data_IF_063894505538
#
_entry.id   IF_063894505538
#
_cell.length_a   1.000
_cell.length_b   1.000
_cell.length_c   1.000
_cell.angle_alpha   90.00
_cell.angle_beta   90.00
_cell.angle_gamma   90.00
#
_symmetry.space_group_name_H-M   'P 1'
#
loop_
_entity.id
_entity.type
_entity.pdbx_description
1 polymer ?
#
# COMPACT_ATOMS: atom_id res chain seq x y z
N UNK A 1 42.09 18.71 40.39
CA UNK A 1 41.01 18.40 40.50
C UNK A 1 40.23 17.68 39.34
N UNK A 2 39.91 16.25 39.63
CA UNK A 2 39.79 15.82 38.73
C UNK A 2 38.16 15.58 38.67
N UNK A 3 37.42 16.57 37.73
CA UNK A 3 35.69 16.42 37.68
C UNK A 3 35.27 16.77 36.13
N UNK A 4 35.72 15.94 34.86
CA UNK A 4 34.82 16.39 33.82
C UNK A 4 34.95 14.71 33.14
N UNK A 5 35.04 13.83 33.57
CA UNK A 5 34.71 12.73 32.59
C UNK A 5 33.30 11.88 32.54
N UNK A 6 32.57 12.77 33.74
CA UNK A 6 31.54 11.87 34.05
C UNK A 6 29.91 12.36 32.50
N UNK A 7 30.36 14.07 32.39
CA UNK A 7 28.97 14.86 31.35
C UNK A 7 29.33 14.26 30.09
N UNK A 8 30.65 13.80 29.34
CA UNK A 8 30.55 13.11 28.29
C UNK A 8 29.90 11.87 27.97
N UNK A 9 30.09 10.96 28.83
CA UNK A 9 29.45 9.80 28.99
C UNK A 9 27.38 9.59 29.05
N UNK A 10 27.12 10.77 29.67
CA UNK A 10 25.70 11.04 29.04
C UNK A 10 25.26 11.41 27.86
N UNK A 11 25.77 12.18 27.06
CA UNK A 11 25.80 12.66 25.87
C UNK A 11 25.34 11.61 24.88
N UNK A 12 26.58 10.59 25.10
CA UNK A 12 26.89 9.76 24.07
C UNK A 12 25.49 8.45 24.69
N UNK A 13 24.79 8.33 25.45
CA UNK A 13 24.08 7.65 25.76
C UNK A 13 22.81 8.14 25.51
N UNK A 14 22.08 9.35 25.84
CA UNK A 14 21.02 10.23 24.54
C UNK A 14 21.08 9.88 23.46
N UNK A 15 21.82 9.97 22.93
CA UNK A 15 22.11 9.48 21.43
C UNK A 15 21.95 8.30 20.90
N UNK A 16 22.67 7.27 21.91
CA UNK A 16 22.27 5.93 21.30
C UNK A 16 20.30 5.59 21.59
N UNK A 17 19.92 6.32 22.93
CA UNK A 17 18.16 5.91 22.91
C UNK A 17 17.50 6.54 21.73
N UNK A 18 17.84 7.48 21.41
CA UNK A 18 17.27 8.19 19.99
C UNK A 18 17.48 7.30 18.74
N UNK A 19 18.42 7.06 18.55
CA UNK A 19 18.54 6.05 17.15
C UNK A 19 17.61 5.09 17.41
N UNK A 20 17.86 4.20 18.65
CA UNK A 20 17.01 3.01 19.08
C UNK A 20 15.09 3.33 18.53
N UNK A 21 14.83 4.37 19.81
CA UNK A 21 13.37 4.95 19.21
C UNK A 21 13.20 5.18 17.85
N UNK A 22 14.19 5.57 16.95
CA UNK A 22 13.75 5.40 14.95
C UNK A 22 13.40 4.51 14.49
N UNK A 23 14.00 2.88 15.24
CA UNK A 23 13.53 1.64 14.66
C UNK A 23 12.32 1.30 15.56
N UNK A 24 12.01 1.33 16.85
CA UNK A 24 10.81 0.77 16.91
C UNK A 24 8.94 1.42 16.79
N UNK A 25 9.37 2.67 15.96
CA UNK A 25 8.11 3.16 14.61
C UNK A 25 8.40 2.33 13.66
N UNK A 26 8.23 0.94 13.83
CA UNK A 26 7.79 0.05 12.52
C UNK A 26 6.62 0.10 13.35
N UNK A 27 5.82 0.98 12.23
CA UNK A 27 4.32 1.51 11.82
C UNK A 27 4.26 0.35 11.24
N UNK A 28 3.77 -0.51 10.83
CA UNK A 28 3.37 -1.74 9.82
C UNK A 28 2.36 -0.87 9.12
N UNK A 29 3.30 -0.29 7.89
CA UNK A 29 2.25 0.21 7.12
C UNK A 29 1.78 -0.57 6.48
N UNK A 30 0.37 -0.97 6.61
CA UNK A 30 -0.68 -2.03 6.27
C UNK A 30 -0.31 -3.09 5.15
N UNK A 31 0.96 -4.07 4.55
CA UNK A 31 1.49 -4.27 3.94
C UNK A 31 0.56 -4.13 2.84
N UNK A 32 0.66 -3.88 2.11
CA UNK A 32 -0.64 -4.40 0.94
C UNK A 32 0.44 -5.10 0.14
N UNK A 33 -0.10 -6.40 0.55
CA UNK A 33 0.13 -7.36 0.18
C UNK A 33 0.67 -7.11 -1.25
N UNK A 34 1.83 -7.36 -1.57
CA UNK A 34 2.43 -6.72 -3.31
C UNK A 34 2.35 -8.08 -4.52
N UNK A 35 1.03 -8.53 -4.88
CA UNK A 35 0.70 -9.33 -5.49
C UNK A 35 1.08 -9.23 -7.02
N UNK A 36 1.83 -9.64 -7.35
CA UNK A 36 2.58 -9.26 -8.96
C UNK A 36 1.22 -10.25 -9.78
N UNK A 37 1.04 -9.09 -10.91
CA UNK A 37 -0.30 -9.42 -11.79
C UNK A 37 0.23 -10.91 -12.79
N UNK A 38 0.11 -12.05 -12.84
CA UNK A 38 -0.03 -13.04 -14.16
C UNK A 38 -1.72 -12.51 -14.82
N UNK A 39 -1.35 -12.51 -16.18
CA UNK A 39 -2.89 -11.93 -16.55
C UNK A 39 -3.54 -13.53 -17.20
N UNK A 40 -2.36 -14.81 -16.83
CA UNK A 40 -3.02 -15.77 -17.23
C UNK A 40 -3.95 -16.21 -16.12
N UNK A 41 -4.12 -16.06 -14.73
CA UNK A 41 -4.06 -16.05 -13.53
C UNK A 41 -4.66 -15.18 -12.94
N UNK A 42 -5.99 -14.86 -12.86
CA UNK A 42 -5.99 -13.46 -11.97
C UNK A 42 -6.21 -13.93 -10.49
N UNK A 43 -5.42 -13.17 -9.57
CA UNK A 43 -4.92 -13.71 -8.35
C UNK A 43 -6.53 -12.91 -7.53
N UNK A 44 -7.15 -13.68 -6.79
CA UNK A 44 -8.23 -12.90 -5.77
C UNK A 44 -7.60 -12.48 -4.93
N UNK A 45 -8.50 -10.66 -5.13
CA UNK A 45 -8.00 -9.88 -3.98
C UNK A 45 -8.91 -10.54 -2.16
N UNK A 46 -8.21 -10.82 -1.42
CA UNK A 46 -8.44 -11.33 -0.12
C UNK A 46 -9.19 -9.88 1.21
N UNK A 47 -9.55 -9.89 1.88
CA UNK A 47 -10.28 -8.97 2.71
C UNK A 47 -9.23 -8.25 3.22
N UNK A 48 -8.07 -8.47 3.57
CA UNK A 48 -6.87 -8.08 3.89
C UNK A 48 -5.95 -6.57 2.94
N UNK A 49 -6.42 -7.05 1.79
CA UNK A 49 -6.27 -6.23 0.63
C UNK A 49 -6.79 -5.39 0.45
N UNK A 50 -8.04 -5.51 0.58
CA UNK A 50 -9.05 -4.27 0.07
C UNK A 50 -8.54 -2.98 0.89
N UNK A 51 -8.58 -2.15 -0.16
CA UNK A 51 -8.52 -0.77 0.95
C UNK A 51 -9.86 0.21 0.16
N UNK A 52 -10.25 1.18 0.79
CA UNK A 52 -10.77 2.48 0.85
C UNK A 52 -10.04 3.62 0.06
N UNK A 53 -8.47 3.22 0.10
CA UNK A 53 -7.97 4.63 -0.16
C UNK A 53 -7.40 4.63 -1.72
N UNK A 54 -7.37 6.26 -2.47
CA UNK A 54 -7.12 6.00 -3.53
C UNK A 54 -6.03 6.14 -3.84
N UNK A 55 -5.25 5.09 -4.62
CA UNK A 55 -3.81 4.88 -4.87
C UNK A 55 -3.33 6.22 -6.05
N UNK A 56 -2.63 7.01 -5.66
CA UNK A 56 -2.32 7.95 -6.14
C UNK A 56 -0.88 8.07 -7.10
N UNK A 57 -0.52 6.44 -7.21
CA UNK A 57 0.11 6.05 -8.05
C UNK A 57 -0.55 6.13 -9.77
N UNK A 58 0.36 5.85 -10.76
CA UNK A 58 0.27 6.19 -12.13
C UNK A 58 -0.47 4.60 -12.29
N UNK A 59 -1.70 4.44 -13.07
CA UNK A 59 -2.59 3.46 -13.12
C UNK A 59 -2.44 3.00 -14.49
N UNK A 60 -1.74 1.96 -14.71
CA UNK A 60 -2.03 1.13 -16.12
C UNK A 60 -2.72 0.48 -16.35
N UNK A 61 -3.46 0.00 -15.61
CA UNK A 61 -4.42 -1.32 -16.07
C UNK A 61 -5.53 -1.56 -15.12
N UNK A 62 -6.94 -1.78 -15.37
CA UNK A 62 -8.22 -1.72 -14.38
C UNK A 62 -8.90 -2.79 -14.83
N UNK A 63 -9.40 -3.61 -14.38
CA UNK A 63 -10.38 -4.32 -14.31
C UNK A 63 -11.50 -4.85 -13.01
N UNK A 64 -12.57 -5.58 -12.98
CA UNK A 64 -13.40 -5.80 -11.90
C UNK A 64 -13.28 -7.31 -12.26
N UNK A 65 -13.07 -7.69 -10.49
CA UNK A 65 -13.17 -8.63 -10.08
C UNK A 65 -14.40 -9.11 -9.51
N UNK A 66 -15.39 -9.68 -10.04
CA UNK A 66 -16.96 -10.17 -9.47
C UNK A 66 -16.50 -10.82 -8.34
N UNK A 67 -18.12 -11.08 -7.26
CA UNK A 67 -17.78 -11.85 -5.89
C UNK A 67 -17.65 -13.36 -6.80
N UNK A 68 -17.35 -14.07 -6.46
CA UNK A 68 -17.43 -15.67 -6.41
C UNK A 68 -17.50 -16.33 -4.98
N UNK A 69 -17.90 -17.42 -5.23
CA UNK A 69 -17.87 -18.72 -3.70
C UNK A 69 -16.52 -18.42 -2.79
N UNK A 70 -15.11 -18.17 -3.84
CA UNK A 70 -14.00 -18.04 -3.14
C UNK A 70 -13.18 -16.41 -3.24
N UNK A 71 -13.98 -15.53 -4.04
CA UNK A 71 -13.16 -14.39 -4.24
C UNK A 71 -14.54 -13.12 -4.01
N UNK A 72 -13.49 -12.23 -3.21
CA UNK A 72 -14.33 -10.85 -2.90
C UNK A 72 -14.69 -10.17 -4.12
N UNK A 73 -15.88 -9.20 -4.18
CA UNK A 73 -16.13 -8.36 -5.14
C UNK A 73 -15.06 -7.00 -4.77
N UNK A 74 -14.12 -6.90 -6.32
CA UNK A 74 -12.74 -5.81 -5.81
C UNK A 74 -13.16 -5.06 -7.27
N UNK A 75 -12.45 -4.00 -7.26
CA UNK A 75 -11.72 -3.18 -8.57
C UNK A 75 -10.40 -3.51 -8.43
N UNK A 76 -9.66 -3.88 -9.51
CA UNK A 76 -7.96 -3.92 -8.87
C UNK A 76 -7.72 -3.16 -9.99
N UNK A 77 -6.95 -2.41 -9.49
CA UNK A 77 -5.69 -1.83 -10.26
C UNK A 77 -4.39 -1.93 -10.63
N UNK A 78 -3.74 -2.03 -12.13
CA UNK A 78 -2.16 -2.55 -11.81
C UNK A 78 -1.92 -0.98 -12.21
N UNK A 79 -0.68 -0.89 -11.44
CA UNK A 79 0.41 0.14 -11.82
C UNK A 79 1.40 -0.12 -12.36
N UNK A 80 2.50 0.79 -12.83
CA UNK A 80 3.29 0.57 -14.05
C UNK A 80 4.37 -0.37 -13.55
N UNK A 81 4.05 -1.08 -12.31
CA UNK A 81 5.48 -1.77 -11.53
C UNK A 81 4.68 -2.53 -11.65
N UNK A 82 3.29 -3.45 -12.34
CA UNK A 82 2.64 -4.91 -12.33
C UNK A 82 2.33 -4.63 -11.08
N UNK A 83 2.14 -3.81 -9.98
CA UNK A 83 1.37 -4.22 -8.92
C UNK A 83 0.05 -4.00 -8.88
N UNK A 84 -0.59 -5.04 -7.81
CA UNK A 84 -2.32 -5.16 -7.87
C UNK A 84 -2.50 -3.95 -6.17
N UNK A 85 -3.53 -3.11 -6.27
CA UNK A 85 -4.01 -2.64 -5.68
C UNK A 85 -5.49 -3.34 -5.57
N UNK A 86 -6.04 -3.54 -4.38
CA UNK A 86 -7.39 -4.13 -4.47
C UNK A 86 -7.98 -3.20 -3.78
N UNK A 87 -9.41 -2.79 -4.61
CA UNK A 87 -10.44 -1.66 -4.19
C UNK A 87 -11.20 -1.77 -3.67
N UNK A 88 -12.30 -1.45 -2.66
CA UNK A 88 -13.48 -2.00 -2.24
C UNK A 88 -14.49 -1.40 -2.97
N UNK A 89 -15.22 -2.29 -4.11
CA UNK A 89 -16.12 -1.27 -5.08
C UNK A 89 -16.86 -0.57 -4.22
N UNK A 90 -17.08 -0.47 -2.63
CA UNK A 90 -18.02 0.71 -2.50
C UNK A 90 -17.53 2.22 -2.07
N UNK A 91 -15.85 2.26 -2.38
CA UNK A 91 -14.83 3.12 -2.59
C UNK A 91 -15.48 4.58 -3.07
N UNK A 92 -16.04 5.67 -2.08
CA UNK A 92 -17.04 7.17 -2.18
C UNK A 92 -15.96 7.58 -3.86
N UNK A 93 -14.48 7.59 -3.91
CA UNK A 93 -14.05 8.49 -5.04
C UNK A 93 -13.89 7.26 -6.32
N UNK A 94 -14.41 5.81 -6.20
CA UNK A 94 -13.76 5.08 -7.34
C UNK A 94 -14.80 5.72 -8.54
N UNK A 95 -16.07 5.42 -8.29
CA UNK A 95 -16.89 5.78 -9.36
C UNK A 95 -15.59 6.95 -10.69
N UNK A 96 -15.58 8.30 -9.97
CA UNK A 96 -15.26 9.39 -10.37
C UNK A 96 -13.67 9.37 -11.07
N UNK A 97 -13.27 8.37 -10.33
CA UNK A 97 -11.61 7.79 -11.08
C UNK A 97 -11.47 7.27 -11.91
N UNK A 98 -13.09 6.26 -12.21
CA UNK A 98 -12.99 4.83 -13.41
C UNK A 98 -13.30 6.03 -14.43
N UNK A 99 -14.26 6.81 -14.14
CA UNK A 99 -14.52 8.00 -15.63
C UNK A 99 -13.48 8.91 -15.74
N UNK A 100 -12.46 9.07 -15.27
CA UNK A 100 -11.07 9.66 -15.46
C UNK A 100 -10.12 8.56 -16.31
N UNK A 101 -10.08 6.85 -15.81
CA UNK A 101 -9.57 6.06 -16.95
C UNK A 101 -9.61 6.00 -17.81
N UNK A 102 -11.15 5.74 -17.51
CA UNK A 102 -11.76 5.76 -19.32
C UNK A 102 -11.48 6.66 -20.49
N UNK A 103 -11.35 8.10 -20.23
CA UNK A 103 -10.71 9.21 -20.72
C UNK A 103 -9.16 8.79 -21.31
N UNK A 104 -8.55 8.02 -20.99
CA UNK A 104 -7.16 8.02 -20.65
C UNK A 104 -6.85 6.50 -21.59
N UNK A 105 -8.02 5.64 -21.83
CA UNK A 105 -7.88 4.09 -22.57
C UNK A 105 -7.40 3.14 -21.72
N UNK A 106 -6.93 3.77 -20.14
CA UNK A 106 -6.64 2.29 -18.89
C UNK A 106 -7.60 1.07 -19.35
N UNK A 107 -8.72 1.05 -19.80
CA UNK A 107 -9.53 -0.36 -19.56
C UNK A 107 -8.98 -1.55 -20.10
N UNK A 108 -9.01 -2.35 -19.39
CA UNK A 108 -9.41 -3.79 -20.71
C UNK A 108 -10.26 -4.62 -19.73
N UNK A 109 -11.23 -4.90 -20.77
CA UNK A 109 -12.69 -5.65 -20.11
C UNK A 109 -12.18 -7.17 -20.35
#
# INVERSE_FOLDING_TARGET
>A
MHLSSASQQMICLFSLVIFLCAFTSGGECPSTILISHDPKRPTCCKEEMLTDKEPLIKITSCYILPATRKCLASTVFVDKNNWLHCIDPKAPWLSKRKTRLRKVRVYRL
#
